data_IF_378918086512
#
_entry.id   IF_378918086512
#
_cell.length_a   1.000
_cell.length_b   1.000
_cell.length_c   1.000
_cell.angle_alpha   90.00
_cell.angle_beta   90.00
_cell.angle_gamma   90.00
#
_symmetry.space_group_name_H-M   'P 1'
#
loop_
_entity.id
_entity.type
_entity.pdbx_description
1 polymer ?
#
# COMPACT_ATOMS: atom_id res chain seq x y z
N UNK A 1 -1.70 -7.31 1.08
CA UNK A 1 -2.17 -6.65 1.54
C UNK A 1 -3.05 -4.75 1.44
N UNK A 2 -2.50 -4.14 0.56
CA UNK A 2 -3.41 -3.27 0.23
C UNK A 2 -4.55 -2.92 -0.40
N UNK A 3 -4.57 -4.25 -1.51
CA UNK A 3 -6.25 -4.64 -1.37
C UNK A 3 -7.15 -5.19 -0.72
N UNK A 4 -6.11 -5.89 0.73
CA UNK A 4 -7.21 -6.48 1.64
C UNK A 4 -7.75 -5.79 2.31
N UNK A 5 -6.80 -4.15 2.73
CA UNK A 5 -7.53 -3.28 3.13
C UNK A 5 -8.41 -2.51 3.15
N UNK A 6 -8.36 -2.43 1.50
CA UNK A 6 -9.17 -1.32 0.86
C UNK A 6 -10.64 -2.22 0.81
N UNK A 7 -10.46 -3.29 0.52
CA UNK A 7 -11.74 -4.11 0.78
C UNK A 7 -12.80 -3.93 1.88
N UNK A 8 -11.92 -4.21 2.92
CA UNK A 8 -11.90 -4.61 4.32
C UNK A 8 -12.40 -2.92 4.86
N UNK A 9 -12.35 -1.90 4.15
CA UNK A 9 -12.51 -0.52 4.40
C UNK A 9 -14.10 -0.58 4.12
N UNK A 10 -14.90 -0.92 2.84
CA UNK A 10 -16.21 -0.73 2.24
C UNK A 10 -17.14 -1.25 3.13
N UNK A 11 -16.36 -2.79 3.60
CA UNK A 11 -17.24 -3.44 4.91
C UNK A 11 -17.33 -2.78 6.17
N UNK A 12 -16.43 -1.90 6.73
CA UNK A 12 -16.11 -1.17 8.28
C UNK A 12 -17.27 0.27 7.98
N UNK A 13 -16.87 0.79 6.75
CA UNK A 13 -17.69 1.92 6.48
C UNK A 13 -19.02 1.62 6.73
N UNK A 14 -19.59 0.43 6.56
CA UNK A 14 -20.78 0.48 6.76
C UNK A 14 -21.41 -0.40 8.24
N UNK A 15 -20.70 -0.89 8.90
CA UNK A 15 -20.44 -1.87 9.80
C UNK A 15 -20.45 -0.64 11.30
N UNK A 16 -19.68 0.12 11.16
CA UNK A 16 -19.26 0.65 12.14
C UNK A 16 -19.37 2.32 11.89
N UNK A 17 -19.81 3.44 13.05
CA UNK A 17 -20.34 5.32 12.80
C UNK A 17 -18.94 5.74 13.49
N UNK A 18 -17.96 5.14 14.18
CA UNK A 18 -16.94 5.53 14.62
C UNK A 18 -15.90 6.35 13.48
N UNK A 19 -15.05 6.78 14.07
CA UNK A 19 -14.11 7.35 13.03
C UNK A 19 -13.08 5.96 13.08
N UNK A 20 -11.92 5.70 12.07
CA UNK A 20 -11.62 4.32 11.95
C UNK A 20 -10.57 4.36 12.77
N UNK A 21 -9.66 5.74 13.38
CA UNK A 21 -8.82 5.20 14.27
C UNK A 21 -9.64 5.20 16.03
N UNK A 22 -10.77 5.29 16.24
CA UNK A 22 -11.48 5.01 17.51
C UNK A 22 -11.82 3.73 17.28
N UNK A 23 -11.61 2.82 16.47
CA UNK A 23 -12.10 1.04 16.56
C UNK A 23 -11.14 0.45 17.77
N UNK A 24 -12.49 -0.54 18.77
CA UNK A 24 -12.17 -0.59 20.12
C UNK A 24 -10.84 -2.05 19.42
N UNK A 25 -11.05 -2.52 18.25
CA UNK A 25 -9.93 -3.72 18.37
C UNK A 25 -9.32 -3.22 16.71
N UNK A 26 -8.18 -4.35 16.46
CA UNK A 26 -7.44 -3.78 15.20
C UNK A 26 -8.04 -4.50 14.36
N UNK A 27 -7.67 -3.57 13.07
CA UNK A 27 -8.35 -4.83 11.66
C UNK A 27 -8.05 -5.61 11.69
N UNK A 28 -8.12 -7.28 11.55
CA UNK A 28 -8.21 -8.04 11.15
C UNK A 28 -7.90 -8.02 9.52
N UNK A 29 -6.84 -8.34 8.55
CA UNK A 29 -6.93 -8.75 7.21
C UNK A 29 -6.88 -9.88 6.86
N UNK A 30 -7.00 -10.90 5.92
CA UNK A 30 -7.15 -11.78 5.49
C UNK A 30 -5.56 -11.90 5.47
N UNK A 31 -4.75 -13.23 6.09
CA UNK A 31 -3.49 -13.49 6.10
C UNK A 31 -2.50 -12.12 6.62
N UNK A 32 -2.68 -11.57 7.15
CA UNK A 32 -1.86 -10.38 7.27
C UNK A 32 -1.60 -10.42 9.18
N UNK A 33 -0.75 -10.06 9.40
CA UNK A 33 -0.53 -9.35 10.65
C UNK A 33 -1.42 -8.71 11.30
N UNK A 34 -1.99 -9.20 12.39
CA UNK A 34 -2.73 -8.12 13.09
C UNK A 34 -2.24 -6.65 13.09
N UNK A 35 -2.69 -5.67 12.82
CA UNK A 35 -1.67 -4.60 13.08
C UNK A 35 -2.63 -3.40 14.29
N UNK A 36 -2.50 -3.36 15.17
CA UNK A 36 -3.07 -2.85 16.55
C UNK A 36 -3.13 -1.16 16.67
N UNK A 37 -2.32 -0.38 15.66
CA UNK A 37 -2.61 0.44 15.37
C UNK A 37 -2.57 1.01 13.86
N UNK A 38 -3.47 2.23 13.43
CA UNK A 38 -3.29 2.48 11.76
C UNK A 38 -2.29 2.83 10.93
N UNK A 39 -0.90 2.51 11.99
CA UNK A 39 0.35 3.78 11.80
C UNK A 39 0.83 3.08 10.91
N UNK A 40 1.27 1.59 10.88
CA UNK A 40 1.90 1.02 9.66
C UNK A 40 1.32 1.53 8.15
N UNK A 41 0.13 1.70 7.96
CA UNK A 41 -0.83 2.18 6.97
C UNK A 41 -0.86 3.79 7.25
N UNK A 42 0.02 4.42 7.01
CA UNK A 42 0.26 5.98 7.18
C UNK A 42 -0.39 6.35 5.96
N UNK A 43 -0.60 5.68 4.75
CA UNK A 43 -1.82 6.25 3.19
C UNK A 43 -3.08 5.51 3.56
N UNK A 44 -3.14 4.86 4.46
CA UNK A 44 -4.88 4.34 4.87
C UNK A 44 -5.55 5.70 5.53
N UNK A 45 -6.71 5.73 5.44
CA UNK A 45 -7.62 7.01 5.59
C UNK A 45 -7.70 6.30 7.07
N UNK A 46 -7.43 7.39 8.11
CA UNK A 46 -7.87 7.46 9.58
C UNK A 46 -8.87 8.26 10.04
N UNK A 47 -9.60 8.72 8.90
CA UNK A 47 -10.72 9.44 8.98
C UNK A 47 -12.01 8.78 8.11
N UNK A 48 -12.89 8.81 8.37
CA UNK A 48 -14.23 8.20 7.72
C UNK A 48 -14.56 8.99 6.67
N UNK A 49 -14.43 10.49 7.10
CA UNK A 49 -15.00 11.66 6.40
C UNK A 49 -13.49 11.80 5.24
N UNK A 50 -14.39 12.14 3.88
CA UNK A 50 -13.33 12.23 3.33
C UNK A 50 -13.10 11.02 1.88
N UNK A 51 -13.57 9.63 2.46
CA UNK A 51 -13.00 8.67 1.50
C UNK A 51 -14.25 8.10 0.41
N UNK A 52 -15.47 8.52 0.91
CA UNK A 52 -16.69 7.94 0.26
C UNK A 52 -16.99 7.89 -0.82
N UNK A 53 -16.21 8.36 -1.74
CA UNK A 53 -16.21 7.98 -3.02
C UNK A 53 -15.50 6.97 -3.75
N UNK A 54 -14.20 6.95 -2.74
CA UNK A 54 -13.18 6.16 -3.15
C UNK A 54 -13.50 4.43 -2.59
N UNK A 55 -14.32 4.36 -1.34
CA UNK A 55 -14.33 3.28 -0.55
C UNK A 55 -15.95 2.82 -1.42
N UNK A 56 -16.84 3.48 -1.56
CA UNK A 56 -18.17 3.54 -2.30
C UNK A 56 -17.21 2.65 -4.07
N UNK A 57 -16.67 3.38 -4.61
CA UNK A 57 -16.16 2.88 -5.44
C UNK A 57 -15.79 1.18 -5.36
N UNK A 58 -14.94 1.10 -4.53
CA UNK A 58 -14.25 -0.36 -4.37
C UNK A 58 -15.19 -1.52 -3.69
N UNK A 59 -15.81 -0.86 -3.08
CA UNK A 59 -17.66 -1.87 -2.87
C UNK A 59 -18.35 -2.17 -4.08
N UNK A 60 -18.47 -1.21 -4.95
CA UNK A 60 -19.29 -2.11 -5.78
C UNK A 60 -17.94 -2.54 -6.86
N UNK A 61 -16.88 -2.29 -7.18
CA UNK A 61 -16.05 -3.16 -7.86
C UNK A 61 -15.88 -4.46 -7.47
N UNK A 62 -16.19 -4.70 -6.33
CA UNK A 62 -15.94 -6.16 -5.67
C UNK A 62 -17.28 -7.10 -6.09
N UNK A 63 -19.05 -6.23 -5.98
CA UNK A 63 -19.38 -6.46 -6.07
C UNK A 63 -19.89 -7.26 -7.83
N UNK A 64 -18.92 -6.39 -8.86
CA UNK A 64 -19.03 -6.49 -10.62
C UNK A 64 -17.56 -7.16 -10.70
N UNK A 65 -16.75 -7.09 -10.51
CA UNK A 65 -15.81 -7.79 -10.94
C UNK A 65 -15.44 -9.58 -10.92
N UNK A 66 -14.65 -10.12 -12.18
CA UNK A 66 -14.76 -11.32 -11.55
C UNK A 66 -13.59 -11.50 -10.60
N UNK A 67 -13.03 -10.55 -11.22
CA UNK A 67 -11.35 -10.85 -10.05
C UNK A 67 -10.49 -9.79 -9.99
N UNK A 68 -9.61 -9.81 -9.53
CA UNK A 68 -7.97 -8.61 -9.18
C UNK A 68 -6.87 -8.73 -9.62
N UNK A 69 -6.44 -8.54 -11.02
CA UNK A 69 -5.07 -8.51 -11.17
C UNK A 69 -4.00 -7.27 -9.92
N UNK A 70 -3.06 -8.17 -9.18
CA UNK A 70 -2.36 -7.33 -8.42
C UNK A 70 -0.69 -7.50 -8.50
N UNK A 71 -0.06 -6.36 -8.86
CA UNK A 71 1.07 -6.17 -8.88
C UNK A 71 1.97 -6.50 -8.00
N UNK A 72 1.93 -7.97 -7.99
CA UNK A 72 2.61 -8.66 -6.61
C UNK A 72 2.65 -10.09 -6.80
N UNK A 73 3.55 -10.81 -5.96
CA UNK A 73 3.62 -12.21 -6.32
C UNK A 73 3.94 -12.99 -5.29
N UNK A 74 4.16 -14.18 -5.33
CA UNK A 74 3.77 -15.59 -3.68
C UNK A 74 4.70 -15.31 -2.68
N UNK A 75 6.12 -15.09 -3.00
CA UNK A 75 7.24 -14.93 -2.00
C UNK A 75 6.68 -13.22 -1.39
N UNK A 76 6.47 -12.51 -2.05
CA UNK A 76 6.55 -11.30 -1.30
C UNK A 76 5.01 -11.06 -0.26
N UNK A 77 3.82 -11.80 -0.53
CA UNK A 77 2.64 -11.71 0.06
C UNK A 77 1.85 -13.23 0.32
N UNK A 78 2.29 -14.56 0.59
CA UNK A 78 2.48 -15.61 0.21
C UNK A 78 0.93 -16.05 1.06
N UNK A 79 1.30 -15.11 2.49
CA UNK A 79 -0.03 -15.69 3.32
C UNK A 79 -1.40 -14.86 3.31
N UNK A 80 -1.31 -13.87 2.03
CA UNK A 80 -2.47 -12.93 2.11
C UNK A 80 -2.76 -13.81 0.88
N UNK A 81 -1.97 -13.70 -0.23
CA UNK A 81 -2.48 -14.67 -1.37
C UNK A 81 -3.06 -15.80 -0.72
N UNK A 82 -2.88 -17.03 -0.06
CA UNK A 82 -3.42 -18.14 0.58
C UNK A 82 -5.14 -17.84 0.96
N UNK A 83 -4.77 -16.67 1.55
CA UNK A 83 -6.06 -16.43 2.71
C UNK A 83 -6.94 -15.79 1.48
N UNK A 84 -6.81 -14.92 0.45
CA UNK A 84 -7.66 -14.55 -0.34
C UNK A 84 -8.14 -15.70 -1.27
N UNK A 85 -7.61 -16.55 -1.40
CA UNK A 85 -7.98 -18.18 -2.19
C UNK A 85 -9.08 -18.67 -1.68
N UNK A 86 -8.53 -19.17 -0.16
CA UNK A 86 -9.27 -19.55 0.63
C UNK A 86 -11.04 -18.86 0.98
N UNK A 87 -10.96 -17.74 0.91
CA UNK A 87 -11.68 -16.86 1.05
C UNK A 87 -12.67 -16.28 -0.44
N UNK A 88 -12.06 -16.93 -1.36
CA UNK A 88 -12.94 -16.85 -3.10
C UNK A 88 -13.72 -18.43 -3.32
N UNK A 89 -12.74 -18.98 -3.06
CA UNK A 89 -13.31 -20.76 -2.55
C UNK A 89 -14.72 -20.84 -1.81
N UNK A 90 -14.75 -20.03 -0.90
CA UNK A 90 -16.21 -19.73 0.04
C UNK A 90 -16.77 -19.00 -0.86
N UNK A 91 -16.93 -17.94 -1.96
CA UNK A 91 -17.29 -17.23 -2.59
C UNK A 91 -17.71 -15.52 -1.64
N UNK A 92 -16.50 -15.18 -0.31
CA UNK A 92 -16.67 -14.41 0.17
C UNK A 92 -16.03 -13.16 -0.64
N UNK A 93 -14.85 -13.42 -1.32
CA UNK A 93 -13.80 -12.34 -2.13
C UNK A 93 -14.17 -12.97 -3.63
N UNK A 94 -13.84 -11.68 -4.72
CA UNK A 94 -13.32 -12.01 -6.08
C UNK A 94 -12.08 -12.92 -5.70
N UNK A 95 -11.89 -13.98 -7.04
CA UNK A 95 -10.50 -14.07 -7.30
C UNK A 95 -9.29 -13.04 -7.92
N UNK A 96 -8.41 -13.22 -6.75
CA UNK A 96 -7.15 -12.29 -6.80
C UNK A 96 -5.73 -13.26 -7.98
N UNK A 97 -5.28 -12.44 -8.66
CA UNK A 97 -4.17 -13.20 -9.36
C UNK A 97 -2.95 -11.98 -9.00
N UNK A 98 -1.69 -12.72 -8.45
CA UNK A 98 -0.63 -12.04 -8.43
C UNK A 98 0.04 -12.49 -9.44
N UNK A 99 0.23 -11.09 -10.57
CA UNK A 99 1.13 -11.09 -11.82
C UNK A 99 2.25 -10.17 -11.83
N UNK A 100 2.73 -9.94 -10.77
CA UNK A 100 3.97 -9.00 -11.11
C UNK A 100 5.09 -9.67 -10.87
N UNK A 101 6.15 -9.22 -10.82
CA UNK A 101 6.71 -7.84 -10.54
C UNK A 101 6.17 -7.19 -12.31
N UNK A 102 5.48 -6.31 -12.46
CA UNK A 102 5.34 -5.14 -13.73
C UNK A 102 6.16 -3.67 -12.93
N UNK A 103 7.50 -3.81 -14.09
CA UNK A 103 8.25 -3.01 -13.47
C UNK A 103 8.17 -1.82 -14.91
N UNK A 104 8.10 -0.08 -14.69
CA UNK A 104 8.37 0.67 -16.04
C UNK A 104 9.71 -0.37 -16.86
N UNK A 105 9.98 -0.37 -18.19
CA UNK A 105 10.72 -0.50 -18.64
C UNK A 105 11.83 1.01 -18.16
N UNK A 106 13.40 0.67 -18.32
CA UNK A 106 14.18 1.84 -18.38
C UNK A 106 14.23 2.29 -19.71
N UNK A 107 14.00 3.55 -19.51
CA UNK A 107 14.65 4.25 -20.78
C UNK A 107 15.84 4.55 -21.32
N UNK A 108 16.73 4.52 -22.19
CA UNK A 108 17.98 4.56 -22.33
C UNK A 108 18.45 5.94 -21.85
N UNK A 109 17.74 7.15 -22.04
CA UNK A 109 17.96 8.24 -21.76
C UNK A 109 17.92 8.30 -20.19
N UNK A 110 17.75 7.24 -19.01
CA UNK A 110 17.78 7.82 -17.90
C UNK A 110 18.92 6.97 -17.32
N UNK A 111 20.00 6.14 -18.03
CA UNK A 111 21.40 6.10 -18.10
C UNK A 111 22.27 7.40 -18.49
N UNK A 112 21.90 8.35 -19.47
CA UNK A 112 22.76 9.75 -19.73
C UNK A 112 22.35 10.38 -18.51
N UNK A 113 21.79 10.35 -17.12
CA UNK A 113 21.47 11.38 -15.72
C UNK A 113 22.54 11.47 -15.41
N UNK A 114 23.30 12.48 -14.91
CA UNK A 114 24.22 12.88 -14.00
C UNK A 114 24.32 11.77 -12.77
N UNK A 115 23.21 11.95 -11.90
CA UNK A 115 23.66 11.23 -10.82
C UNK A 115 23.67 9.84 -10.67
N UNK A 116 23.28 8.77 -12.18
CA UNK A 116 23.42 7.49 -12.65
C UNK A 116 25.26 7.60 -12.63
N UNK A 117 25.73 8.53 -13.76
CA UNK A 117 27.43 8.38 -13.48
C UNK A 117 28.04 8.81 -12.51
N UNK A 118 27.35 9.67 -11.76
CA UNK A 118 28.08 9.98 -10.46
C UNK A 118 28.22 8.34 -9.44
N UNK A 119 27.03 7.60 -9.70
CA UNK A 119 27.24 6.26 -9.02
C UNK A 119 28.45 5.19 -9.20
N UNK A 120 28.40 5.14 -10.53
CA UNK A 120 29.57 4.52 -11.55
C UNK A 120 31.02 4.06 -10.47
N UNK A 121 31.73 5.39 -10.03
CA UNK A 121 33.00 5.06 -8.90
C UNK A 121 32.86 4.99 -7.64
N UNK A 122 31.02 4.73 -6.87
CA UNK A 122 30.83 4.32 -6.03
C UNK A 122 31.24 2.70 -5.28
N UNK A 123 31.73 2.53 -4.16
CA UNK A 123 31.71 0.71 -4.14
C UNK A 123 30.30 0.37 -4.26
N UNK A 124 30.09 -1.02 -4.51
CA UNK A 124 29.11 -1.68 -4.31
C UNK A 124 28.21 -1.47 -3.11
N UNK A 125 26.85 -1.41 -3.20
CA UNK A 125 26.37 -1.39 -1.91
C UNK A 125 26.51 0.47 -0.74
N UNK A 126 27.57 0.77 -1.44
CA UNK A 126 27.81 2.44 -0.61
C UNK A 126 26.47 3.65 -0.74
N UNK A 127 25.78 3.45 -1.50
CA UNK A 127 24.83 4.26 -1.67
C UNK A 127 23.29 4.35 -1.32
N UNK A 128 22.57 5.37 -0.80
CA UNK A 128 21.64 5.21 -0.35
C UNK A 128 20.72 5.79 -1.25
N UNK A 129 19.51 5.35 -2.12
CA UNK A 129 18.80 5.99 -2.56
C UNK A 129 17.70 6.62 -1.74
N UNK A 130 17.64 7.74 -1.48
CA UNK A 130 16.15 8.22 -0.82
C UNK A 130 15.12 8.72 -1.71
N UNK A 131 13.68 8.32 -1.90
CA UNK A 131 12.70 8.78 -2.32
C UNK A 131 11.38 8.19 -1.62
N UNK A 132 10.79 9.51 -1.60
CA UNK A 132 9.01 9.46 -0.97
C UNK A 132 7.81 9.42 -1.94
N UNK A 133 8.39 9.51 -3.47
CA UNK A 133 7.37 9.72 -3.90
C UNK A 133 6.97 10.72 -4.54
N UNK A 134 6.21 10.45 -6.03
CA UNK A 134 5.88 11.87 -6.14
C UNK A 134 4.47 12.72 -5.49
N UNK A 135 4.64 11.93 -4.48
CA UNK A 135 2.98 12.68 -3.63
C UNK A 135 3.79 12.49 -2.26
N UNK A 136 5.27 12.47 -1.75
CA UNK A 136 5.88 12.60 -0.53
C UNK A 136 5.52 14.24 -0.26
N UNK A 137 5.61 14.45 0.89
CA UNK A 137 5.49 16.05 1.52
C UNK A 137 6.23 16.06 2.72
N UNK A 138 7.08 16.63 2.97
CA UNK A 138 8.28 17.06 4.23
C UNK A 138 8.16 17.83 4.88
N UNK A 139 7.92 18.85 5.66
CA UNK A 139 7.66 19.83 6.64
C UNK A 139 9.28 20.34 6.78
N UNK A 140 9.95 21.51 6.71
CA UNK A 140 10.98 21.87 7.17
C UNK A 140 11.61 21.60 7.79
N UNK A 141 11.61 21.25 9.04
CA UNK A 141 12.27 20.95 9.98
C UNK A 141 12.13 19.61 9.65
N UNK A 142 11.35 18.69 9.02
CA UNK A 142 11.84 17.08 9.17
C UNK A 142 12.82 17.17 7.96
N UNK A 143 13.00 18.18 7.33
CA UNK A 143 14.19 18.15 6.02
C UNK A 143 15.56 19.10 6.78
N UNK A 144 15.13 19.30 7.75
CA UNK A 144 16.51 20.44 8.64
C UNK A 144 17.53 19.61 8.83
N UNK A 145 18.64 19.85 9.08
CA UNK A 145 19.98 19.23 9.52
C UNK A 145 19.68 19.19 11.02
N UNK A 146 20.55 18.82 11.93
CA UNK A 146 20.30 18.21 13.12
C UNK A 146 20.74 19.83 13.81
N UNK A 147 21.56 20.73 13.20
CA UNK A 147 21.83 21.93 13.69
C UNK A 147 20.67 23.20 13.51
N UNK A 148 19.55 22.92 12.63
CA UNK A 148 19.34 24.08 12.65
C UNK A 148 17.55 24.33 13.53
N UNK A 149 17.65 23.41 15.00
CA UNK A 149 16.97 23.06 16.16
C UNK A 149 17.30 23.99 17.72
N UNK A 150 17.79 25.13 17.42
CA UNK A 150 18.12 26.35 18.34
C UNK A 150 17.29 27.24 18.86
#
# INVERSE_FOLDING_TARGET
MALSLLLRLSELDRTTTCEYRDLPEPVQLPGCVPTISWTPYRTAPTSRTGLEPRVELLGRNQLVAEGFFVNTFDTMEHDTIRAFQELSDKGVYQLVYPVGPFTRPCSNEAGEHECVRWLDPQRDGSVQYVCFGSGGTLSMEQTAGPEASG
#
